data_IF_484228518815
#
_entry.id   IF_484228518815
#
_cell.length_a   1.000
_cell.length_b   1.000
_cell.length_c   1.000
_cell.angle_alpha   90.00
_cell.angle_beta   90.00
_cell.angle_gamma   90.00
#
_symmetry.space_group_name_H-M   'P 1'
#
loop_
_entity.id
_entity.type
_entity.pdbx_description
1 polymer ?
#
# COMPACT_ATOMS: atom_id res chain seq x y z
N UNK A 1 3.80 11.47 -5.59
CA UNK A 1 2.51 10.91 -6.51
C UNK A 1 2.75 10.59 -7.71
N UNK A 2 3.32 11.29 -8.59
CA UNK A 2 3.34 11.47 -10.37
C UNK A 2 4.16 10.30 -10.11
N UNK A 3 5.48 10.20 -9.69
CA UNK A 3 6.11 9.22 -9.67
C UNK A 3 5.46 7.48 -9.82
N UNK A 4 4.69 7.44 -8.54
CA UNK A 4 4.25 6.17 -8.53
C UNK A 4 2.66 6.15 -9.27
N UNK A 5 2.07 7.05 -10.21
CA UNK A 5 1.28 6.28 -10.95
C UNK A 5 1.66 6.39 -12.18
N UNK A 6 3.07 7.07 -12.56
CA UNK A 6 3.72 6.51 -13.86
C UNK A 6 4.08 5.09 -14.22
N UNK A 7 4.65 4.60 -12.46
CA UNK A 7 4.73 3.18 -11.98
C UNK A 7 3.64 2.29 -12.58
N UNK A 8 2.38 2.92 -11.91
CA UNK A 8 1.21 1.91 -11.71
C UNK A 8 0.34 1.94 -13.69
N UNK A 9 0.96 2.97 -14.22
CA UNK A 9 0.66 2.97 -15.98
C UNK A 9 1.20 1.63 -16.58
N UNK A 10 2.17 1.71 -16.24
CA UNK A 10 3.39 1.03 -16.90
C UNK A 10 3.34 -0.18 -16.43
N UNK A 11 3.17 -0.76 -15.09
CA UNK A 11 2.95 -1.65 -14.60
C UNK A 11 1.57 -2.60 -15.41
N UNK A 12 0.56 -1.57 -15.45
CA UNK A 12 -0.82 -2.06 -16.49
C UNK A 12 -1.13 -2.09 -17.73
N UNK A 13 -0.22 -1.27 -18.64
CA UNK A 13 -0.23 -1.03 -19.92
C UNK A 13 0.89 -1.31 -20.80
N UNK A 14 2.58 -1.68 -19.81
CA UNK A 14 3.95 -1.87 -20.31
C UNK A 14 4.32 -0.54 -21.18
N UNK A 15 5.06 -0.82 -22.46
CA UNK A 15 5.25 0.04 -22.96
C UNK A 15 4.39 0.93 -24.18
N UNK A 16 2.85 0.53 -24.03
CA UNK A 16 2.16 1.85 -24.92
C UNK A 16 1.34 2.66 -23.21
N UNK A 17 1.92 2.87 -22.67
CA UNK A 17 1.89 4.19 -21.33
C UNK A 17 2.87 4.83 -21.81
N UNK A 18 3.94 4.88 -22.42
CA UNK A 18 5.07 5.50 -22.42
C UNK A 18 4.88 6.99 -23.14
N UNK A 19 4.13 6.99 -24.41
CA UNK A 19 3.78 8.19 -25.38
C UNK A 19 3.08 9.03 -24.54
N UNK A 20 1.75 8.25 -23.64
CA UNK A 20 0.72 9.35 -22.75
C UNK A 20 1.77 9.86 -21.30
N UNK A 21 2.78 9.27 -21.49
CA UNK A 21 3.66 9.56 -19.96
C UNK A 21 4.16 11.11 -20.65
N UNK A 22 5.12 11.34 -21.69
CA UNK A 22 5.45 11.99 -22.40
C UNK A 22 4.60 13.18 -22.52
N UNK A 23 3.58 12.88 -23.55
CA UNK A 23 3.10 14.20 -23.74
C UNK A 23 2.34 14.44 -22.63
N UNK A 24 1.62 14.04 -21.44
CA UNK A 24 0.90 15.03 -20.48
C UNK A 24 2.74 15.26 -19.65
N UNK A 25 3.74 15.24 -19.52
CA UNK A 25 5.00 15.84 -18.88
C UNK A 25 5.07 17.06 -20.05
N UNK A 26 5.39 16.88 -21.15
CA UNK A 26 5.31 18.15 -21.96
C UNK A 26 4.31 18.89 -21.76
N UNK A 27 2.63 18.97 -22.16
CA UNK A 27 2.13 19.64 -21.59
C UNK A 27 1.31 20.29 -20.56
N UNK A 28 2.23 20.01 -19.53
CA UNK A 28 2.02 20.40 -18.04
C UNK A 28 3.48 21.27 -17.73
N UNK A 29 4.35 20.68 -17.88
CA UNK A 29 5.78 21.43 -17.96
C UNK A 29 6.42 22.13 -18.97
N UNK A 30 6.07 22.16 -19.92
CA UNK A 30 6.77 22.74 -21.19
C UNK A 30 6.36 24.48 -20.90
N UNK A 31 5.22 24.75 -20.72
CA UNK A 31 5.10 26.38 -20.47
C UNK A 31 5.45 26.65 -19.05
N UNK A 32 5.81 26.49 -18.23
CA UNK A 32 6.83 26.58 -16.86
C UNK A 32 8.15 26.71 -16.82
N UNK A 33 9.00 25.60 -17.49
CA UNK A 33 10.12 26.00 -17.81
C UNK A 33 11.20 26.12 -18.74
N UNK A 34 10.49 26.22 -20.04
CA UNK A 34 11.11 25.93 -21.44
C UNK A 34 11.30 24.15 -21.97
N UNK A 35 11.90 24.76 -22.82
CA UNK A 35 12.28 23.46 -23.67
C UNK A 35 13.35 22.24 -23.53
N UNK A 36 14.34 22.54 -22.71
CA UNK A 36 15.48 22.08 -22.75
C UNK A 36 15.31 21.38 -21.32
N UNK A 37 14.85 22.08 -20.13
CA UNK A 37 14.97 21.36 -18.69
C UNK A 37 13.24 20.66 -18.32
N UNK A 38 12.78 20.68 -19.81
CA UNK A 38 10.91 20.08 -20.17
C UNK A 38 11.41 18.39 -20.31
N UNK A 39 12.58 18.24 -21.60
CA UNK A 39 13.10 17.34 -22.01
C UNK A 39 14.19 16.52 -21.16
N UNK A 40 14.78 17.32 -20.12
CA UNK A 40 15.67 16.63 -18.99
C UNK A 40 14.90 16.07 -17.75
N UNK A 41 13.42 16.91 -17.75
CA UNK A 41 12.69 16.09 -16.77
C UNK A 41 12.06 14.85 -17.14
N UNK A 42 11.95 14.94 -18.70
CA UNK A 42 11.00 13.64 -19.03
C UNK A 42 12.18 12.53 -19.54
N UNK A 43 13.78 12.82 -19.73
CA UNK A 43 14.74 11.68 -20.11
C UNK A 43 14.55 10.93 -18.35
N UNK A 44 15.16 11.84 -17.29
CA UNK A 44 14.53 11.77 -15.73
C UNK A 44 13.59 10.16 -15.43
N UNK A 45 12.48 11.33 -15.66
CA UNK A 45 11.19 9.88 -15.48
C UNK A 45 11.24 9.05 -16.46
N UNK A 46 11.41 8.81 -17.24
CA UNK A 46 11.62 7.88 -18.20
C UNK A 46 12.27 6.49 -18.04
N UNK A 47 13.61 7.13 -17.94
CA UNK A 47 15.12 6.20 -17.51
C UNK A 47 14.38 5.69 -16.02
N UNK A 48 14.17 6.31 -15.51
CA UNK A 48 13.74 5.57 -13.94
C UNK A 48 12.57 4.97 -13.53
N UNK A 49 11.58 4.73 -14.70
CA UNK A 49 10.27 4.42 -14.11
C UNK A 49 10.69 2.70 -15.46
N UNK A 50 11.01 3.11 -16.31
CA UNK A 50 11.82 1.85 -17.65
C UNK A 50 12.22 0.91 -16.58
N UNK A 51 13.87 1.32 -16.12
CA UNK A 51 14.22 0.47 -15.41
C UNK A 51 13.58 -0.29 -14.18
N UNK A 52 12.71 0.41 -13.33
CA UNK A 52 12.07 0.02 -12.07
C UNK A 52 11.30 -1.34 -12.86
N UNK A 53 10.36 -0.88 -13.88
CA UNK A 53 9.41 -1.51 -14.32
C UNK A 53 10.25 -2.85 -15.31
N UNK A 54 11.11 -2.81 -15.58
CA UNK A 54 11.94 -3.54 -16.68
C UNK A 54 12.10 -4.53 -15.87
N UNK A 55 12.83 -4.33 -14.57
CA UNK A 55 13.74 -4.78 -13.71
C UNK A 55 12.69 -6.02 -12.90
N UNK A 56 11.47 -5.05 -12.54
CA UNK A 56 10.31 -6.08 -11.83
C UNK A 56 9.87 -7.25 -12.77
N UNK A 57 9.86 -7.16 -14.32
CA UNK A 57 8.91 -7.97 -15.15
C UNK A 57 10.53 -8.88 -15.61
N UNK A 58 11.58 -8.87 -15.36
CA UNK A 58 12.44 -9.80 -15.47
C UNK A 58 13.01 -10.88 -14.04
N UNK A 59 12.25 -10.32 -12.88
CA UNK A 59 12.39 -11.12 -12.24
C UNK A 59 10.99 -11.71 -11.56
N UNK A 60 9.83 -11.29 -12.53
CA UNK A 60 8.28 -12.01 -12.21
C UNK A 60 8.16 -12.10 -13.74
N UNK A 61 8.33 -13.06 -14.13
CA UNK A 61 7.98 -13.04 -15.87
C UNK A 61 6.47 -13.61 -15.78
N UNK A 62 6.29 -14.69 -14.86
CA UNK A 62 5.13 -14.90 -15.42
C UNK A 62 3.47 -14.83 -14.45
N UNK A 63 3.82 -13.52 -13.46
CA UNK A 63 3.19 -13.16 -12.42
C UNK A 63 3.19 -11.57 -12.51
N UNK A 64 3.71 -10.77 -13.64
CA UNK A 64 3.92 -9.73 -13.07
C UNK A 64 2.50 -8.79 -13.17
N UNK A 65 1.19 -9.27 -13.84
CA UNK A 65 -0.21 -8.62 -13.79
C UNK A 65 -1.30 -8.94 -12.75
N UNK A 66 -0.27 -9.58 -11.73
CA UNK A 66 -1.53 -10.53 -10.59
C UNK A 66 -1.89 -9.35 -9.69
N UNK A 67 -2.66 -8.81 -9.15
CA UNK A 67 -3.47 -8.00 -8.38
C UNK A 67 -2.10 -7.75 -6.58
N UNK A 68 -2.51 -6.29 -6.40
CA UNK A 68 -1.73 -6.03 -5.05
C UNK A 68 -2.42 -6.63 -4.17
N UNK A 69 -1.52 -7.60 -2.64
CA UNK A 69 -2.25 -8.63 -1.99
C UNK A 69 -1.56 -9.74 -2.07
N UNK A 70 -0.77 -10.52 -3.50
CA UNK A 70 -0.25 -11.92 -3.38
C UNK A 70 0.90 -11.53 -2.70
N UNK A 71 1.21 -12.29 -1.27
CA UNK A 71 2.23 -12.04 -0.47
C UNK A 71 3.90 -12.63 -0.71
N UNK A 72 4.05 -13.32 -1.91
CA UNK A 72 5.70 -13.66 -2.25
C UNK A 72 6.13 -13.44 -3.09
N UNK A 73 5.03 -12.06 -3.44
CA UNK A 73 5.75 -10.86 -4.42
C UNK A 73 6.15 -9.60 -3.56
N UNK A 74 5.92 -10.02 -2.62
CA UNK A 74 5.54 -8.22 -1.85
C UNK A 74 7.40 -7.90 -1.60
N UNK A 75 8.22 -9.11 -1.24
CA UNK A 75 9.45 -8.48 -1.24
C UNK A 75 9.67 -7.86 -2.65
N UNK A 76 10.01 -8.46 -3.78
CA UNK A 76 10.39 -8.18 -4.89
C UNK A 76 9.42 -6.49 -5.46
N UNK A 77 8.79 -6.52 -5.22
CA UNK A 77 7.54 -5.19 -5.68
C UNK A 77 8.32 -4.26 -4.58
N UNK A 78 8.44 -4.24 -3.14
CA UNK A 78 8.84 -3.09 -2.41
C UNK A 78 10.56 -2.86 -2.80
N UNK A 79 10.78 -3.66 -3.71
CA UNK A 79 12.44 -3.37 -4.02
C UNK A 79 12.63 -2.43 -5.18
N UNK A 80 11.63 -3.38 -6.15
CA UNK A 80 11.25 -2.57 -7.87
C UNK A 80 10.53 -1.24 -7.80
N UNK A 81 9.68 -1.14 -7.18
CA UNK A 81 8.11 -0.34 -7.12
C UNK A 81 8.77 0.67 -6.01
N UNK A 82 9.24 0.78 -5.52
CA UNK A 82 9.21 1.72 -4.32
C UNK A 82 10.56 2.44 -3.88
N UNK A 83 11.78 1.07 -3.41
CA UNK A 83 12.81 1.49 -3.56
C UNK A 83 13.92 2.19 -4.59
N UNK A 84 14.50 1.47 -5.59
CA UNK A 84 14.59 1.29 -7.31
C UNK A 84 14.16 2.66 -7.64
N UNK A 85 12.99 2.78 -8.00
CA UNK A 85 12.49 4.35 -8.11
C UNK A 85 12.63 5.02 -7.44
N UNK A 86 12.80 5.18 -6.24
CA UNK A 86 12.92 6.78 -5.03
C UNK A 86 14.47 6.59 -5.10
N UNK A 87 15.46 5.77 -5.46
CA UNK A 87 16.71 5.64 -5.04
C UNK A 87 17.24 6.47 -6.87
N UNK A 88 16.81 5.61 -7.33
CA UNK A 88 17.39 6.16 -9.08
C UNK A 88 16.91 7.76 -9.42
N UNK A 89 15.56 7.92 -9.14
CA UNK A 89 15.10 9.28 -8.81
C UNK A 89 16.20 10.40 -8.76
N UNK A 90 16.94 9.73 -7.31
CA UNK A 90 17.12 11.22 -6.68
C UNK A 90 19.16 11.02 -6.70
N UNK A 91 19.35 9.69 -7.44
CA UNK A 91 20.60 9.83 -7.95
C UNK A 91 20.59 10.38 -9.43
N UNK A 92 19.41 10.45 -10.16
CA UNK A 92 19.60 11.10 -11.92
C UNK A 92 19.45 12.67 -11.06
N UNK A 93 18.76 13.17 -10.02
CA UNK A 93 18.46 14.65 -9.56
C UNK A 93 19.45 15.10 -9.50
N UNK A 94 20.36 14.49 -8.51
CA UNK A 94 21.52 14.79 -7.56
C UNK A 94 22.65 15.01 -8.88
N UNK A 95 22.81 14.13 -9.90
CA UNK A 95 23.74 14.42 -10.82
C UNK A 95 23.42 15.31 -11.44
N UNK A 96 22.26 15.79 -12.22
CA UNK A 96 21.70 16.83 -12.96
C UNK A 96 21.91 18.09 -12.18
N UNK A 97 22.06 18.22 -10.90
CA UNK A 97 22.11 19.38 -10.14
C UNK A 97 23.79 19.62 -10.18
N UNK A 98 24.37 18.28 -10.07
CA UNK A 98 25.92 18.95 -10.29
C UNK A 98 26.26 19.23 -11.72
N UNK A 99 25.73 18.47 -12.46
CA UNK A 99 25.93 18.60 -14.08
C UNK A 99 25.23 20.91 -14.20
N UNK A 100 24.61 20.91 -13.48
CA UNK A 100 24.03 21.96 -13.88
C UNK A 100 22.67 22.63 -14.59
N UNK A 101 22.27 21.50 -15.06
CA UNK A 101 21.11 21.35 -15.86
C UNK A 101 19.76 22.07 -15.51
N UNK A 102 19.61 22.11 -14.16
CA UNK A 102 18.55 22.25 -13.64
C UNK A 102 18.87 24.05 -12.62
N UNK A 103 18.71 25.46 -13.28
CA UNK A 103 19.24 26.47 -12.94
C UNK A 103 18.11 27.01 -12.07
N UNK A 104 16.99 26.42 -12.49
CA UNK A 104 15.50 27.06 -11.90
C UNK A 104 15.32 26.79 -10.38
N UNK A 105 16.05 25.14 -10.21
CA UNK A 105 15.80 24.11 -8.85
C UNK A 105 17.37 24.33 -8.08
N UNK A 106 18.43 24.69 -8.36
CA UNK A 106 19.45 25.21 -7.74
C UNK A 106 19.13 25.74 -6.36
N UNK A 107 18.09 26.36 -5.97
CA UNK A 107 17.60 26.96 -4.72
C UNK A 107 17.21 26.36 -3.52
N UNK A 108 16.61 24.71 -4.73
CA UNK A 108 15.41 24.32 -3.62
C UNK A 108 16.61 23.02 -2.77
N UNK A 109 17.02 22.58 -3.97
CA UNK A 109 17.81 21.34 -3.12
C UNK A 109 19.44 21.89 -3.06
N UNK A 110 19.67 22.51 -1.80
CA UNK A 110 21.27 22.82 -1.83
C UNK A 110 22.41 21.77 -2.67
N UNK A 111 23.48 22.54 -3.26
CA UNK A 111 24.18 21.30 -3.70
C UNK A 111 24.41 20.39 -3.10
N UNK A 112 24.79 20.31 -2.03
CA UNK A 112 25.62 19.17 -0.72
C UNK A 112 24.42 18.44 -0.89
N UNK A 113 24.62 16.37 -1.39
CA UNK A 113 24.20 15.66 -1.31
C UNK A 113 23.20 15.19 -0.26
N UNK A 114 24.33 15.62 1.34
CA UNK A 114 23.47 15.34 2.77
C UNK A 114 22.84 16.61 3.07
N UNK A 115 21.71 16.95 2.83
CA UNK A 115 20.92 17.88 3.54
C UNK A 115 19.37 17.57 3.99
N UNK A 116 19.10 17.73 5.07
CA UNK A 116 17.62 17.64 5.36
C UNK A 116 16.93 17.71 4.31
N UNK A 117 16.96 18.60 3.67
CA UNK A 117 15.55 18.83 2.23
C UNK A 117 15.87 17.69 1.35
N UNK A 118 17.17 16.86 1.21
CA UNK A 118 17.34 16.11 0.22
C UNK A 118 16.75 14.52 1.08
N UNK A 119 16.29 14.37 2.30
CA UNK A 119 16.14 13.44 3.76
C UNK A 119 14.85 13.21 3.05
N UNK A 120 14.48 14.28 3.57
CA UNK A 120 12.90 14.73 3.62
C UNK A 120 12.29 13.88 1.91
N UNK A 121 12.86 14.70 1.25
CA UNK A 121 12.62 14.33 -0.37
C UNK A 121 12.26 12.95 -0.92
N UNK A 122 13.52 12.32 -0.22
CA UNK A 122 13.56 10.99 -0.03
C UNK A 122 12.88 10.38 0.53
N UNK A 123 12.49 10.50 1.47
CA UNK A 123 11.47 9.97 2.77
C UNK A 123 9.98 9.96 1.98
N UNK A 124 9.35 11.07 1.45
CA UNK A 124 8.56 11.79 0.85
C UNK A 124 8.27 10.58 -0.39
N UNK A 125 9.15 10.58 -1.10
CA UNK A 125 9.00 9.75 -2.35
C UNK A 125 9.13 8.23 -2.22
N UNK A 126 9.54 7.52 -0.99
CA UNK A 126 9.68 6.17 -0.69
C UNK A 126 8.18 5.95 0.13
N UNK A 127 7.40 6.77 0.93
CA UNK A 127 5.93 6.64 1.10
C UNK A 127 5.28 7.13 0.18
N UNK A 128 5.47 8.06 -0.50
CA UNK A 128 4.44 8.19 -1.95
C UNK A 128 4.54 7.22 -3.00
N UNK A 129 5.53 6.39 -3.29
CA UNK A 129 5.50 4.86 -4.17
C UNK A 129 5.16 3.50 -3.64
N UNK A 130 5.52 3.78 -1.78
CA UNK A 130 4.57 2.71 -0.79
C UNK A 130 3.51 2.60 -1.23
N UNK A 131 2.52 3.25 -0.82
CA UNK A 131 1.07 3.60 -0.78
C UNK A 131 0.27 4.04 -2.43
N UNK A 132 0.76 4.96 -3.18
CA UNK A 132 0.85 5.29 -4.25
C UNK A 132 0.69 4.51 -5.69
N UNK A 133 1.67 3.59 -5.50
CA UNK A 133 1.44 2.23 -6.17
C UNK A 133 -0.37 1.37 -6.47
N UNK A 134 -0.14 1.11 -4.94
CA UNK A 134 -1.34 0.02 -5.02
C UNK A 134 -2.48 0.89 -5.07
N UNK A 135 -2.58 2.11 -4.83
CA UNK A 135 -4.35 3.18 -4.91
C UNK A 135 -4.16 2.89 -6.62
N UNK A 136 -2.77 4.03 -6.80
CA UNK A 136 -3.10 3.82 -8.29
C UNK A 136 -3.39 3.42 -8.94
N UNK A 137 -2.94 1.74 -9.27
CA UNK A 137 -3.35 0.16 -9.66
C UNK A 137 -4.95 0.33 -9.76
N UNK A 138 -5.06 0.43 -8.18
CA UNK A 138 -6.65 0.01 -7.98
C UNK A 138 -7.46 1.20 -8.46
N UNK A 139 -7.60 2.25 -8.51
CA UNK A 139 -7.79 3.83 -9.29
C UNK A 139 -7.75 3.01 -11.17
N UNK A 140 -6.89 3.06 -11.40
CA UNK A 140 -6.96 2.43 -13.31
C UNK A 140 -7.54 1.34 -13.70
N UNK A 141 -7.58 0.36 -12.26
CA UNK A 141 -8.30 -1.00 -12.85
C UNK A 141 -9.64 -0.90 -12.75
N UNK A 142 -10.12 0.28 -12.01
CA UNK A 142 -11.66 0.30 -11.80
C UNK A 142 -12.33 1.22 -12.68
N UNK A 143 -11.34 2.41 -13.25
CA UNK A 143 -11.66 3.21 -14.43
C UNK A 143 -11.83 2.29 -15.64
N UNK A 144 -11.12 1.48 -15.93
CA UNK A 144 -11.09 0.43 -17.61
C UNK A 144 -12.06 -0.29 -16.82
N UNK A 145 -12.51 -1.33 -16.12
CA UNK A 145 -13.46 -2.22 -15.68
C UNK A 145 -14.49 -2.41 -14.28
N UNK A 146 -15.44 -1.55 -14.40
CA UNK A 146 -16.14 -1.24 -13.31
C UNK A 146 -16.80 -2.73 -12.66
N UNK A 147 -16.80 -3.77 -13.46
CA UNK A 147 -17.42 -5.11 -13.17
C UNK A 147 -16.01 -5.78 -12.20
N UNK A 148 -15.12 -5.51 -12.14
CA UNK A 148 -13.65 -5.79 -11.31
C UNK A 148 -14.15 -5.66 -9.82
N UNK A 149 -14.31 -4.27 -9.69
CA UNK A 149 -14.84 -3.64 -8.10
C UNK A 149 -15.83 -4.97 -7.52
N UNK A 150 -16.77 -5.46 -8.10
CA UNK A 150 -17.71 -6.52 -7.24
C UNK A 150 -16.60 -7.85 -6.88
N UNK A 151 -15.48 -8.22 -8.48
CA UNK A 151 -14.90 -9.71 -7.77
C UNK A 151 -13.62 -9.03 -6.49
N UNK A 152 -13.04 -7.70 -6.50
CA UNK A 152 -11.96 -7.11 -5.57
C UNK A 152 -13.42 -6.96 -4.22
N UNK A 153 -14.22 -6.44 -4.47
CA UNK A 153 -15.18 -6.92 -2.94
C UNK A 153 -15.29 -8.11 -2.72
N UNK A 154 -15.49 -9.33 -3.31
CA UNK A 154 -15.91 -10.26 -2.63
C UNK A 154 -14.37 -11.02 -2.27
N UNK A 155 -12.99 -10.55 -2.30
CA UNK A 155 -11.88 -10.99 -2.21
C UNK A 155 -11.56 -9.90 -0.87
N UNK A 156 -12.27 -8.63 -0.74
CA UNK A 156 -12.02 -8.31 0.50
C UNK A 156 -12.71 -8.69 1.70
N UNK A 157 -13.92 -9.57 1.35
CA UNK A 157 -14.89 -9.99 2.28
C UNK A 157 -14.66 -11.42 2.34
N UNK A 158 -13.50 -11.82 1.85
CA UNK A 158 -12.64 -12.99 1.81
C UNK A 158 -11.86 -12.84 3.26
N UNK A 159 -10.88 -11.80 2.78
CA UNK A 159 -9.81 -11.63 3.28
C UNK A 159 -10.44 -10.61 5.33
N UNK A 160 -11.70 -10.47 5.11
CA UNK A 160 -12.28 -10.00 6.30
C UNK A 160 -12.34 -11.25 7.52
N UNK A 161 -12.30 -11.31 8.93
CA UNK A 161 -12.09 -12.27 9.78
C UNK A 161 -13.98 -12.61 9.96
N UNK A 162 -14.11 -13.34 9.87
CA UNK A 162 -15.56 -14.28 10.18
C UNK A 162 -16.31 -14.05 11.42
N UNK A 163 -15.06 -13.48 12.55
CA UNK A 163 -15.42 -13.20 14.12
C UNK A 163 -15.69 -11.53 14.00
N UNK A 164 -15.58 -10.89 13.28
CA UNK A 164 -15.58 -9.16 13.81
C UNK A 164 -17.12 -8.65 13.59
N UNK A 165 -17.58 -8.34 14.54
CA UNK A 165 -19.19 -7.87 14.49
C UNK A 165 -18.98 -6.80 13.52
N UNK A 166 -20.47 -6.10 13.48
CA UNK A 166 -20.42 -4.85 12.15
C UNK A 166 -20.14 -3.69 13.21
N UNK A 167 -20.41 -3.66 14.29
CA UNK A 167 -19.78 -2.62 15.63
C UNK A 167 -18.76 -2.39 15.76
N UNK A 168 -17.69 -3.50 16.21
CA UNK A 168 -16.36 -3.37 15.98
C UNK A 168 -15.98 -2.34 14.95
N UNK A 169 -16.18 -2.79 13.69
CA UNK A 169 -15.79 -2.01 12.73
C UNK A 169 -16.56 -0.29 12.28
N UNK A 170 -17.73 -0.28 13.05
CA UNK A 170 -18.13 0.84 13.09
C UNK A 170 -17.21 1.49 13.67
N UNK A 171 -16.68 1.23 15.52
CA UNK A 171 -16.25 2.26 16.32
C UNK A 171 -14.74 2.27 16.18
N UNK A 172 -13.89 1.20 15.43
CA UNK A 172 -12.80 1.46 14.59
C UNK A 172 -13.07 2.24 13.86
N UNK A 173 -13.70 2.28 12.73
CA UNK A 173 -13.69 3.59 11.67
C UNK A 173 -14.31 5.12 12.75
N UNK A 174 -14.93 4.93 13.70
CA UNK A 174 -15.28 6.30 14.24
C UNK A 174 -13.66 6.99 15.16
N UNK A 175 -13.58 5.75 15.60
CA UNK A 175 -12.07 6.70 16.39
C UNK A 175 -11.37 6.75 15.44
N UNK A 176 -10.80 6.19 14.24
CA UNK A 176 -10.03 6.78 13.52
C UNK A 176 -10.52 8.30 12.54
N UNK A 177 -11.50 7.96 12.32
CA UNK A 177 -12.21 9.68 12.13
C UNK A 177 -12.10 10.59 12.82
N UNK A 178 -12.23 10.20 13.95
CA UNK A 178 -12.32 11.43 15.36
C UNK A 178 -10.40 11.68 15.56
N UNK A 179 -10.08 10.56 15.35
CA UNK A 179 -8.06 10.94 15.09
C UNK A 179 -8.20 11.87 13.79
N UNK A 180 -8.52 11.87 12.88
CA UNK A 180 -7.89 12.05 11.25
C UNK A 180 -8.82 13.73 12.02
N UNK A 181 -10.19 14.11 12.18
CA UNK A 181 -10.68 15.38 12.55
C UNK A 181 -9.71 16.13 13.36
N UNK A 182 -9.01 15.36 14.32
CA UNK A 182 -8.39 15.84 15.62
C UNK A 182 -6.75 16.24 14.77
N UNK A 183 -6.30 15.59 14.12
CA UNK A 183 -4.96 16.11 13.19
C UNK A 183 -5.17 17.33 12.56
N UNK A 184 -6.42 17.14 11.96
CA UNK A 184 -6.70 18.08 10.21
C UNK A 184 -7.50 19.54 11.52
N UNK A 185 -7.59 19.46 12.49
CA UNK A 185 -8.28 20.91 13.23
C UNK A 185 -6.91 21.49 13.47
N UNK A 186 -7.31 23.39 13.72
CA UNK A 186 -6.02 24.14 13.70
C UNK A 186 -5.92 24.05 14.99
N UNK A 187 -4.16 24.53 14.88
CA UNK A 187 -3.93 24.85 16.53
C UNK A 187 -4.23 26.10 16.68
N UNK A 188 -4.69 26.00 18.21
CA UNK A 188 -5.20 27.76 18.78
C UNK A 188 -4.35 27.90 19.90
N UNK A 189 -4.16 28.40 21.02
CA UNK A 189 -3.60 28.77 22.07
C UNK A 189 -4.09 28.12 22.80
N UNK A 190 -5.35 27.41 23.42
CA UNK A 190 -5.55 26.26 24.21
C UNK A 190 -5.59 24.81 23.41
N UNK A 191 -4.78 24.57 22.37
CA UNK A 191 -4.85 23.38 21.68
C UNK A 191 -4.19 22.22 22.66
N UNK A 192 -4.96 21.38 23.00
CA UNK A 192 -4.74 20.07 23.61
C UNK A 192 -3.22 19.12 23.10
N UNK A 193 -2.47 18.43 23.83
CA UNK A 193 -1.24 17.53 22.87
C UNK A 193 -2.23 16.86 22.03
N UNK A 194 -3.67 16.15 21.80
CA UNK A 194 -4.11 15.77 20.83
C UNK A 194 -3.90 16.43 19.49
N UNK A 195 -3.72 17.63 19.51
CA UNK A 195 -4.14 18.33 18.16
C UNK A 195 -2.13 18.28 17.60
N UNK A 196 -1.51 17.54 18.14
CA UNK A 196 0.45 17.67 17.81
C UNK A 196 0.42 16.66 17.08
N UNK A 197 1.75 16.60 16.48
CA UNK A 197 2.43 15.47 16.39
C UNK A 197 2.44 13.59 17.25
N UNK A 198 1.90 14.36 18.33
CA UNK A 198 1.34 12.99 19.03
C UNK A 198 0.53 11.74 18.57
N UNK A 199 -0.62 12.99 18.51
CA UNK A 199 -1.96 12.09 17.38
C UNK A 199 -1.33 11.16 16.07
N UNK A 200 -0.40 11.66 15.32
CA UNK A 200 0.14 11.03 14.45
C UNK A 200 0.60 9.15 14.79
N UNK A 201 1.35 9.21 16.38
CA UNK A 201 2.21 8.08 17.11
C UNK A 201 0.74 7.17 16.75
N UNK A 202 -0.41 8.16 17.49
CA UNK A 202 -1.40 7.54 18.28
C UNK A 202 -2.72 6.48 16.93
N UNK A 203 -2.25 7.27 15.40
CA UNK A 203 -2.86 6.22 14.41
C UNK A 203 -1.96 5.24 14.14
N UNK A 204 -0.99 5.00 14.59
CA UNK A 204 -0.23 3.98 14.11
C UNK A 204 -0.94 2.93 15.16
N UNK A 205 -0.95 2.38 16.74
CA UNK A 205 -1.77 1.19 16.87
C UNK A 205 -3.46 1.14 16.65
N UNK A 206 -3.99 1.83 15.88
CA UNK A 206 -5.43 2.20 15.19
C UNK A 206 -5.42 1.26 14.16
N UNK A 207 -4.42 1.41 13.32
CA UNK A 207 -4.43 1.38 12.00
C UNK A 207 -3.54 -0.04 12.05
N UNK A 208 -2.68 -0.65 12.97
CA UNK A 208 -2.20 -1.82 13.64
C UNK A 208 -3.29 -2.99 13.55
N UNK A 209 -4.42 -2.51 14.93
CA UNK A 209 -5.63 -3.55 14.68
C UNK A 209 -5.80 -3.58 13.82
N UNK A 210 -6.44 -2.46 13.61
CA UNK A 210 -7.56 -2.55 12.02
C UNK A 210 -6.75 -3.68 10.52
N UNK A 211 -5.05 -3.79 10.61
CA UNK A 211 -4.37 -4.12 10.01
C UNK A 211 -4.51 -5.45 10.14
N UNK A 212 -4.33 -5.81 11.48
CA UNK A 212 -5.17 -7.31 11.92
C UNK A 212 -6.37 -7.71 11.93
N UNK A 213 -7.15 -7.50 11.75
CA UNK A 213 -8.78 -7.53 11.41
C UNK A 213 -9.04 -7.75 9.99
N UNK A 214 -8.69 -6.39 9.16
CA UNK A 214 -9.72 -6.97 8.05
C UNK A 214 -8.70 -6.49 6.68
N UNK A 215 -7.33 -6.79 7.12
CA UNK A 215 -6.45 -7.46 6.36
C UNK A 215 -5.93 -6.66 4.96
N UNK A 216 -4.49 -7.07 4.46
CA UNK A 216 -3.82 -5.74 3.23
C UNK A 216 -4.78 -5.11 2.55
N UNK A 217 -6.12 -5.88 1.51
CA UNK A 217 -6.59 -5.26 0.79
C UNK A 217 -7.22 -4.26 0.61
N UNK A 218 -8.04 -4.01 2.10
CA UNK A 218 -8.74 -2.90 2.86
C UNK A 218 -7.67 -1.80 3.37
N UNK A 219 -7.12 -2.50 3.96
CA UNK A 219 -6.36 -1.45 5.12
C UNK A 219 -5.21 -0.51 4.13
N UNK A 220 -4.98 -1.20 3.07
CA UNK A 220 -3.90 -0.53 1.99
C UNK A 220 -4.55 1.06 1.26
N UNK A 221 -6.20 0.58 1.05
CA UNK A 221 -6.63 1.96 0.63
C UNK A 221 -6.72 2.93 1.67
N UNK A 222 -7.00 2.32 2.96
CA UNK A 222 -7.47 3.63 4.24
C UNK A 222 -6.44 4.17 4.31
N UNK A 223 -5.23 3.56 4.59
CA UNK A 223 -4.51 3.80 5.01
C UNK A 223 -3.75 5.21 4.11
N UNK A 224 -3.75 4.81 3.00
CA UNK A 224 -3.55 5.88 1.71
C UNK A 224 -4.54 7.22 1.91
N UNK A 225 -5.80 6.91 2.33
CA UNK A 225 -6.27 8.11 2.25
C UNK A 225 -6.17 8.84 3.61
N UNK A 226 -5.87 8.26 4.61
CA UNK A 226 -5.61 9.09 5.75
C UNK A 226 -4.07 9.38 5.52
N UNK A 227 -3.32 8.96 4.85
CA UNK A 227 -1.53 9.38 4.77
C UNK A 227 -1.91 10.40 3.61
N UNK A 228 -2.26 11.16 2.35
CA UNK A 228 -3.10 11.55 1.83
C UNK A 228 -3.39 12.95 2.50
N UNK A 229 -4.26 12.68 3.43
CA UNK A 229 -5.15 13.90 4.19
C UNK A 229 -3.93 14.38 5.32
N UNK A 230 -3.49 13.36 5.78
CA UNK A 230 -2.88 13.95 7.02
C UNK A 230 -1.29 14.97 6.05
N UNK A 231 -0.83 13.85 5.48
CA UNK A 231 0.18 15.39 4.58
C UNK A 231 -0.21 16.23 4.03
N UNK A 232 -1.83 16.25 3.15
CA UNK A 232 -2.40 17.27 2.65
C UNK A 232 -2.42 18.73 3.79
N UNK A 233 -2.97 17.98 4.84
CA UNK A 233 -3.09 19.32 5.94
C UNK A 233 -1.91 19.16 7.00
N UNK A 234 -0.25 19.10 6.51
CA UNK A 234 0.79 19.09 7.50
C UNK A 234 0.87 20.38 8.19
N UNK A 235 0.80 21.39 7.20
CA UNK A 235 0.49 22.75 7.72
C UNK A 235 -0.14 23.04 9.01
N UNK A 236 -1.24 22.42 9.49
CA UNK A 236 -2.07 22.56 10.65
C UNK A 236 -1.89 21.84 11.89
N UNK A 237 -0.91 21.01 12.04
CA UNK A 237 -0.69 20.27 13.18
C UNK A 237 1.24 20.18 13.25
N UNK A 238 1.57 21.38 12.56
CA UNK A 238 3.15 21.75 12.40
C UNK A 238 3.16 22.68 12.42
N UNK A 239 3.47 23.87 13.75
CA UNK A 239 3.71 25.17 13.80
C UNK A 239 5.07 25.81 13.25
N UNK A 240 5.38 26.76 12.29
CA UNK A 240 6.82 27.01 12.51
C UNK A 240 7.51 27.67 13.40
N UNK A 241 8.47 27.00 13.96
CA UNK A 241 9.47 27.36 15.16
C UNK A 241 10.73 27.33 14.55
N UNK A 242 11.71 27.98 15.17
CA UNK A 242 13.26 27.15 14.90
C UNK A 242 13.87 25.94 15.27
N UNK A 243 13.91 25.01 14.48
CA UNK A 243 14.15 23.63 14.03
C UNK A 243 13.21 23.29 13.59
N UNK A 244 12.27 23.75 12.53
CA UNK A 244 11.24 23.38 11.82
C UNK A 244 11.72 22.29 10.72
N UNK A 245 12.84 22.38 10.34
CA UNK A 245 13.39 21.34 9.15
C UNK A 245 13.71 19.98 9.77
N UNK A 246 14.15 19.77 10.87
CA UNK A 246 14.59 18.58 11.87
C UNK A 246 13.01 17.70 12.40
N UNK A 247 11.85 18.90 12.64
CA UNK A 247 10.97 17.87 12.97
C UNK A 247 10.00 17.61 11.78
N UNK A 248 10.03 17.98 10.90
CA UNK A 248 9.96 17.82 9.17
C UNK A 248 10.33 16.70 8.93
N UNK A 249 11.80 16.24 9.21
CA UNK A 249 12.16 15.09 8.89
C UNK A 249 11.99 14.21 9.59
N UNK A 250 11.94 14.32 11.34
CA UNK A 250 11.15 13.39 12.22
C UNK A 250 9.65 12.71 11.42
N UNK A 251 9.03 14.20 11.39
CA UNK A 251 7.59 13.44 10.79
C UNK A 251 7.15 12.48 9.59
N UNK A 252 8.23 13.30 8.62
CA UNK A 252 8.49 12.50 7.40
C UNK A 252 9.05 10.90 7.53
N UNK A 253 10.01 10.91 8.11
CA UNK A 253 10.15 9.33 9.05
C UNK A 253 9.84 8.34 9.22
N UNK A 254 8.79 8.98 9.77
CA UNK A 254 7.05 8.38 11.09
C UNK A 254 6.58 8.20 9.99
N UNK A 255 6.02 8.88 8.99
CA UNK A 255 5.19 8.60 7.42
C UNK A 255 5.72 7.16 6.84
N UNK A 256 6.91 7.02 6.38
CA UNK A 256 7.63 5.69 5.71
C UNK A 256 7.32 4.86 6.84
N UNK A 257 8.24 4.99 8.46
CA UNK A 257 7.84 3.59 8.95
C UNK A 257 6.82 3.05 9.45
N UNK A 258 5.85 3.97 10.08
CA UNK A 258 4.24 3.92 10.23
C UNK A 258 3.47 2.89 8.53
N UNK A 259 3.99 3.31 7.73
CA UNK A 259 3.20 2.81 6.19
C UNK A 259 4.08 1.57 6.14
N UNK A 260 5.23 1.45 6.44
CA UNK A 260 6.02 0.24 6.05
C UNK A 260 5.16 -0.66 7.14
N UNK A 261 5.07 -1.03 8.44
CA UNK A 261 4.87 -1.66 9.35
C UNK A 261 3.48 -1.81 9.13
N UNK A 262 2.01 -1.23 8.94
CA UNK A 262 0.87 -1.34 8.93
C UNK A 262 1.13 -2.11 7.15
N UNK A 263 1.89 -1.68 6.46
CA UNK A 263 1.35 -2.96 5.13
C UNK A 263 1.81 -4.13 5.23
N UNK A 264 3.30 -4.50 5.92
CA UNK A 264 3.56 -5.48 6.41
C UNK A 264 3.24 -6.10 7.71
N UNK A 265 1.78 -5.98 8.96
CA UNK A 265 2.05 -6.66 9.62
C UNK A 265 0.32 -7.13 8.74
N UNK A 266 -0.14 -6.39 7.48
CA UNK A 266 -1.32 -6.82 6.95
C UNK A 266 -1.34 -7.94 6.15
N UNK A 267 0.36 -7.73 5.50
CA UNK A 267 0.64 -8.97 4.57
C UNK A 267 0.77 -10.11 5.93
N UNK A 268 1.75 -9.57 6.38
CA UNK A 268 1.84 -10.94 7.88
C UNK A 268 0.28 -11.47 8.51
N UNK A 269 -0.59 -10.33 8.23
CA UNK A 269 -2.26 -11.25 9.12
C UNK A 269 -2.43 -11.90 8.03
N UNK A 270 -3.08 -11.55 7.13
CA UNK A 270 -3.15 -12.15 5.51
C UNK A 270 -2.96 -13.64 5.72
N UNK A 271 -0.89 -13.48 5.33
CA UNK A 271 -0.60 -15.13 5.20
C UNK A 271 -0.64 -15.93 6.31
N UNK A 272 -1.08 -15.45 7.39
CA UNK A 272 -1.40 -15.69 8.21
C UNK A 272 -2.09 -17.26 8.93
N UNK A 273 -3.63 -16.16 8.32
CA UNK A 273 -4.97 -16.88 8.20
C UNK A 273 -4.79 -17.18 7.12
N UNK A 274 -4.45 -17.24 5.87
CA UNK A 274 -4.25 -18.47 4.68
C UNK A 274 -3.72 -19.53 5.32
N UNK A 275 -2.65 -19.62 6.12
CA UNK A 275 -1.99 -20.73 6.77
C UNK A 275 -2.54 -21.21 7.51
N UNK A 276 -3.67 -20.31 8.66
CA UNK A 276 -4.23 -21.58 9.91
C UNK A 276 -5.45 -22.17 8.84
N UNK A 277 -6.31 -21.27 8.28
CA UNK A 277 -7.02 -21.95 7.30
C UNK A 277 -6.43 -23.24 6.60
N UNK A 278 -5.91 -23.20 5.90
CA UNK A 278 -5.16 -24.60 5.38
C UNK A 278 -5.05 -25.68 6.05
N UNK A 279 -4.13 -25.58 7.27
CA UNK A 279 -3.69 -26.18 8.46
C UNK A 279 -4.98 -26.62 9.20
N UNK A 280 -6.23 -26.17 9.35
CA UNK A 280 -7.26 -26.20 9.63
C UNK A 280 -7.97 -27.01 8.52
N UNK A 281 -7.88 -26.95 7.47
CA UNK A 281 -8.63 -27.90 6.33
C UNK A 281 -7.75 -29.39 6.22
N UNK A 282 -6.68 -29.29 6.56
CA UNK A 282 -5.56 -30.54 6.65
C UNK A 282 -5.58 -31.28 7.24
N UNK A 283 -5.90 -30.68 8.35
CA UNK A 283 -6.10 -31.51 9.69
C UNK A 283 -7.57 -31.87 9.95
N UNK A 284 -8.35 -32.00 9.00
CA UNK A 284 -9.62 -32.56 8.64
C UNK A 284 -9.23 -33.99 7.60
N UNK A 285 -8.47 -34.21 6.96
CA UNK A 285 -7.25 -34.90 6.12
C UNK A 285 -6.14 -35.55 6.93
N UNK A 286 -6.55 -36.96 7.35
CA UNK A 286 -5.85 -37.66 7.53
C UNK A 286 -3.90 -38.01 6.38
N UNK A 287 -3.10 -37.64 6.70
CA UNK A 287 -2.21 -37.32 5.70
C UNK A 287 -1.68 -38.85 5.39
N UNK A 288 -1.81 -39.60 5.83
CA UNK A 288 -1.57 -40.96 5.63
C UNK A 288 -2.53 -41.79 4.73
N UNK A 289 -3.65 -41.79 5.41
CA UNK A 289 -5.28 -42.76 4.37
C UNK A 289 -5.58 -41.53 3.70
N UNK A 290 -5.60 -40.43 3.56
CA UNK A 290 -6.37 -39.18 2.67
C UNK A 290 -7.66 -39.39 2.99
N UNK A 291 -8.29 -40.25 4.46
CA UNK A 291 -9.47 -39.95 5.23
C UNK A 291 -9.97 -38.93 5.52
N UNK A 292 -11.04 -38.65 5.87
CA UNK A 292 -11.44 -37.25 6.72
C UNK A 292 -11.65 -37.87 8.41
N UNK A 293 -10.94 -36.96 8.81
CA UNK A 293 -10.08 -37.66 10.29
C UNK A 293 -11.36 -37.65 11.28
N UNK A 294 -11.11 -38.45 12.57
CA UNK A 294 -12.19 -38.45 12.96
C UNK A 294 -13.42 -37.53 13.61
N UNK A 295 -12.71 -36.16 13.72
CA UNK A 295 -13.40 -35.03 13.93
C UNK A 295 -13.75 -34.62 13.06
N UNK A 296 -14.03 -34.98 11.51
CA UNK A 296 -14.64 -34.47 11.22
C UNK A 296 -16.00 -35.50 10.57
N UNK A 297 -15.43 -36.53 10.76
CA UNK A 297 -16.57 -37.55 11.22
C UNK A 297 -17.82 -37.50 12.24
N UNK A 298 -17.32 -37.17 13.47
CA UNK A 298 -17.90 -36.42 14.87
C UNK A 298 -18.71 -35.48 14.30
N UNK A 299 -18.42 -34.60 13.98
CA UNK A 299 -19.04 -33.35 13.34
C UNK A 299 -19.91 -33.81 12.44
N UNK A 300 -20.04 -34.22 11.24
CA UNK A 300 -20.93 -34.77 10.61
C UNK A 300 -21.80 -35.93 11.46
N UNK A 301 -21.54 -36.74 11.94
CA UNK A 301 -22.31 -37.40 12.57
C UNK A 301 -23.53 -36.67 13.78
N UNK A 302 -23.03 -35.88 14.26
CA UNK A 302 -23.71 -34.34 14.98
C UNK A 302 -24.70 -33.84 14.44
N UNK A 303 -24.15 -33.39 13.43
CA UNK A 303 -24.91 -32.50 12.15
C UNK A 303 -26.30 -33.15 11.85
N UNK A 304 -25.66 -34.81 12.02
CA UNK A 304 -26.90 -35.54 11.16
C UNK A 304 -27.98 -36.34 12.39
N UNK A 305 -27.04 -36.51 13.64
CA UNK A 305 -28.23 -36.37 14.47
C UNK A 305 -29.22 -36.00 14.66
N UNK A 306 -29.53 -34.43 14.70
CA UNK A 306 -30.50 -33.58 14.12
C UNK A 306 -31.32 -33.61 13.25
N UNK A 307 -30.97 -34.06 12.80
CA UNK A 307 -32.13 -34.83 10.92
C UNK A 307 -31.69 -36.04 10.40
N UNK A 308 -32.63 -36.76 11.17
CA UNK A 308 -33.40 -38.28 10.96
C UNK A 308 -32.17 -39.25 10.16
N UNK A 309 -31.80 -40.13 11.67
CA UNK A 309 -31.28 -41.76 10.89
C UNK A 309 -31.48 -42.31 9.52
N UNK A 310 -30.79 -42.38 9.28
CA UNK A 310 -30.55 -43.69 8.14
C UNK A 310 -29.32 -43.92 8.37
N UNK A 311 -28.95 -45.37 8.97
CA UNK A 311 -27.93 -46.01 8.97
C UNK A 311 -27.55 -46.32 7.40
N UNK A 312 -28.54 -46.27 6.10
CA UNK A 312 -27.75 -46.69 5.32
C UNK A 312 -26.84 -46.11 4.65
N UNK A 313 -26.45 -44.26 4.88
CA UNK A 313 -25.54 -43.92 4.43
C UNK A 313 -24.65 -43.73 4.65
N UNK A 314 -24.30 -44.35 5.50
CA UNK A 314 -22.54 -44.58 5.99
C UNK A 314 -22.08 -45.96 5.25
N UNK A 315 -22.54 -46.40 4.63
CA UNK A 315 -22.56 -47.78 3.16
C UNK A 315 -22.39 -46.75 2.03
N UNK A 316 -23.58 -45.91 2.20
CA UNK A 316 -23.03 -45.07 1.10
C UNK A 316 -22.07 -44.33 0.62
N UNK A 317 -21.32 -43.44 1.87
CA UNK A 317 -20.05 -42.75 2.03
C UNK A 317 -18.85 -43.69 2.00
N UNK A 318 -18.60 -44.74 2.01
CA UNK A 318 -17.98 -46.02 1.56
C UNK A 318 -17.98 -46.51 0.36
N UNK A 319 -18.94 -46.33 -0.03
CA UNK A 319 -19.64 -47.01 -1.61
C UNK A 319 -18.94 -46.13 -3.06
N UNK A 320 -18.09 -44.75 -2.67
CA UNK A 320 -17.74 -43.86 -3.63
C UNK A 320 -16.59 -43.91 -3.48
N UNK A 321 -15.38 -44.82 -3.34
CA UNK A 321 -14.75 -45.48 -3.08
C UNK A 321 -14.14 -46.57 -3.66
#
# INVERSE_FOLDING_TARGET
MPLALMISLMLFFGWAALPGIIISIICYKYPQVGLFETLSIISHFIVTIVLSWGGYKVFAPRRNNVSHGNSHLMFQRMFWQVFCPATLFLILFQFAAFVGVYESKSGMVGVMPFNTGTLINYQAMLVGNLIGVPLCYFIIRTIRNPLHVRGYFSQLKQQFDTKVTKTEFAVWLIILAVLMALLCMPLNEQSSIFSTNYTLSLLLPVMLWGAMRYGYRFISLIWSVVLITAIHYYQRYMPWYSGYDTQLAITSSSYLVFSFIVNFIAVLATRQRFVTRRNHRLAFFDPMVHLPNLRALNRDLKKKRHGQCSAFCVFRAWSYW
#
